data_IF_924161005898
#
_entry.id   IF_924161005898
#
_cell.length_a   1.000
_cell.length_b   1.000
_cell.length_c   1.000
_cell.angle_alpha   90.00
_cell.angle_beta   90.00
_cell.angle_gamma   90.00
#
_symmetry.space_group_name_H-M   'P 1'
#
loop_
_entity.id
_entity.type
_entity.pdbx_description
1 polymer ?
#
# COMPACT_ATOMS: atom_id res chain seq x y z
N UNK A 1 28.71 -64.88 32.29
CA UNK A 1 28.74 -63.76 32.10
C UNK A 1 28.42 -62.95 31.12
N UNK A 2 29.70 -63.30 30.05
CA UNK A 2 30.04 -62.25 28.63
C UNK A 2 29.29 -62.82 28.07
N UNK A 3 28.51 -64.28 27.53
CA UNK A 3 27.03 -64.49 26.80
C UNK A 3 25.86 -63.78 27.04
N UNK A 4 25.14 -63.31 27.67
CA UNK A 4 24.32 -62.33 27.87
C UNK A 4 24.31 -61.04 27.94
N UNK A 5 25.35 -60.43 27.93
CA UNK A 5 25.98 -59.32 27.34
C UNK A 5 25.71 -58.81 25.88
N UNK A 6 25.96 -59.70 25.27
CA UNK A 6 25.92 -59.58 23.77
C UNK A 6 24.12 -59.94 23.53
N UNK A 7 23.54 -60.33 24.13
CA UNK A 7 21.62 -60.75 23.42
C UNK A 7 21.44 -59.33 24.15
N UNK A 8 21.64 -58.48 25.05
CA UNK A 8 20.92 -57.34 25.56
C UNK A 8 21.75 -56.22 24.59
N UNK A 9 22.57 -56.16 24.09
CA UNK A 9 23.35 -55.27 23.24
C UNK A 9 22.88 -55.51 21.86
N UNK A 10 22.03 -56.32 21.44
CA UNK A 10 21.16 -56.54 19.99
C UNK A 10 20.20 -56.28 20.28
N UNK A 11 19.34 -56.47 21.33
CA UNK A 11 18.20 -55.95 21.51
C UNK A 11 18.23 -54.12 21.52
N UNK A 12 19.27 -53.89 22.01
CA UNK A 12 19.30 -52.22 22.52
C UNK A 12 19.36 -51.32 21.03
N UNK A 13 20.21 -52.12 19.54
CA UNK A 13 20.64 -52.07 18.79
C UNK A 13 19.34 -52.09 17.79
N UNK A 14 18.07 -53.25 18.04
CA UNK A 14 17.23 -53.35 16.97
C UNK A 14 15.89 -52.52 17.74
N UNK A 15 16.23 -51.52 18.92
CA UNK A 15 15.20 -50.43 19.28
C UNK A 15 15.52 -48.77 18.35
N UNK A 16 16.75 -49.06 17.74
CA UNK A 16 17.32 -47.47 17.22
C UNK A 16 16.86 -47.62 15.57
N UNK A 17 16.00 -48.37 15.57
CA UNK A 17 15.72 -48.17 13.96
C UNK A 17 14.32 -48.26 13.47
N UNK A 18 13.35 -47.57 14.84
CA UNK A 18 11.97 -47.47 14.60
C UNK A 18 11.48 -46.00 15.12
N UNK A 19 12.67 -45.28 15.48
CA UNK A 19 12.32 -43.77 16.30
C UNK A 19 13.18 -42.62 14.84
N UNK A 20 12.38 -43.38 13.33
CA UNK A 20 12.46 -42.14 12.75
C UNK A 20 10.76 -40.95 13.28
N UNK A 21 10.74 -40.83 14.24
CA UNK A 21 9.93 -39.87 14.37
C UNK A 21 10.26 -38.88 13.64
N UNK A 22 9.68 -39.12 12.23
CA UNK A 22 9.49 -37.53 11.52
C UNK A 22 8.69 -36.60 12.57
N UNK A 23 9.18 -35.23 12.57
CA UNK A 23 8.43 -34.53 13.35
C UNK A 23 6.79 -34.42 12.89
N UNK A 24 5.64 -34.53 13.03
CA UNK A 24 4.62 -34.65 12.33
C UNK A 24 4.57 -32.97 12.56
N UNK A 25 4.63 -32.59 11.39
CA UNK A 25 3.87 -31.47 11.18
C UNK A 25 3.13 -31.03 10.78
N UNK A 26 1.76 -31.95 10.28
CA UNK A 26 0.75 -31.90 9.69
C UNK A 26 0.06 -33.07 10.32
N UNK A 27 -1.12 -32.66 10.67
CA UNK A 27 -2.29 -34.20 10.50
C UNK A 27 -2.44 -34.24 9.28
N UNK A 28 -2.40 -35.60 8.69
CA UNK A 28 -2.34 -36.11 7.14
C UNK A 28 -3.94 -36.12 6.83
N UNK A 29 -4.39 -35.25 5.91
CA UNK A 29 -5.74 -35.32 5.16
C UNK A 29 -6.02 -34.51 4.12
N UNK A 30 -7.33 -33.95 3.79
CA UNK A 30 -7.21 -33.31 2.72
C UNK A 30 -8.21 -31.59 3.51
N UNK A 31 -7.33 -30.43 3.07
CA UNK A 31 -7.93 -29.49 3.34
C UNK A 31 -8.20 -28.25 2.27
N UNK A 32 -9.20 -27.81 2.56
CA UNK A 32 -9.55 -26.76 1.62
C UNK A 32 -9.22 -25.38 2.01
N UNK A 33 -8.95 -24.48 0.76
CA UNK A 33 -8.42 -23.24 0.78
C UNK A 33 -8.90 -22.40 0.18
N UNK A 34 -8.70 -21.06 0.69
CA UNK A 34 -9.22 -20.17 0.06
C UNK A 34 -8.68 -18.94 -0.32
N UNK A 35 -7.97 -18.27 -1.31
CA UNK A 35 -7.22 -17.24 -1.54
C UNK A 35 -7.90 -15.65 -2.34
N UNK A 36 -7.67 -14.75 -2.37
CA UNK A 36 -8.48 -13.16 -2.61
C UNK A 36 -7.85 -13.04 -4.03
N UNK A 37 -8.72 -13.46 -5.22
CA UNK A 37 -7.77 -12.93 -6.33
C UNK A 37 -8.42 -11.83 -7.38
N UNK A 38 -7.59 -11.69 -8.13
CA UNK A 38 -8.56 -10.50 -8.93
C UNK A 38 -10.19 -10.71 -9.76
N UNK A 39 -10.16 -11.52 -10.07
CA UNK A 39 -11.55 -12.12 -10.69
C UNK A 39 -12.18 -12.31 -9.65
N UNK A 40 -12.30 -12.53 -8.39
CA UNK A 40 -13.20 -13.01 -7.21
C UNK A 40 -11.87 -14.28 -6.29
N UNK A 41 -12.89 -14.42 -5.32
CA UNK A 41 -12.29 -16.14 -4.84
C UNK A 41 -11.90 -17.03 -5.62
N UNK A 42 -10.72 -17.36 -5.06
CA UNK A 42 -9.43 -19.00 -5.76
C UNK A 42 -10.11 -19.72 -4.60
N UNK A 43 -10.81 -21.16 -5.05
CA UNK A 43 -10.73 -22.17 -3.93
C UNK A 43 -10.21 -22.94 -4.25
N UNK A 44 -9.18 -23.40 -3.37
CA UNK A 44 -8.49 -25.22 -3.43
C UNK A 44 -8.49 -25.69 -2.69
N UNK A 45 -7.98 -27.57 -2.80
CA UNK A 45 -7.87 -28.33 -1.83
C UNK A 45 -6.43 -28.97 -1.99
N UNK A 46 -5.72 -29.11 -0.80
CA UNK A 46 -4.63 -29.78 -0.69
C UNK A 46 -4.22 -30.88 0.15
N UNK A 47 -3.87 -31.32 -0.69
CA UNK A 47 -4.05 -33.17 0.22
C UNK A 47 -2.10 -33.51 0.90
N UNK A 48 -2.28 -33.43 2.37
CA UNK A 48 -1.18 -33.34 3.20
C UNK A 48 -1.02 -34.79 3.62
N UNK A 49 0.48 -35.35 3.84
CA UNK A 49 0.86 -36.33 4.21
C UNK A 49 1.49 -35.83 5.87
N UNK A 50 1.83 -36.98 6.99
CA UNK A 50 2.33 -36.23 7.95
C UNK A 50 4.00 -34.90 8.09
N UNK A 51 3.98 -34.78 7.42
CA UNK A 51 5.25 -33.89 7.09
C UNK A 51 5.00 -33.26 5.48
N UNK A 52 4.78 -33.73 4.40
CA UNK A 52 4.90 -32.90 3.12
C UNK A 52 3.41 -32.75 2.42
N UNK A 53 3.48 -31.85 1.66
CA UNK A 53 2.44 -31.42 0.55
C UNK A 53 2.37 -32.33 -0.48
N UNK A 54 1.18 -33.09 -1.17
CA UNK A 54 1.24 -34.45 -1.90
C UNK A 54 0.32 -33.98 -3.19
N UNK A 55 -0.16 -32.97 -2.77
CA UNK A 55 -1.17 -32.37 -4.40
C UNK A 55 -2.34 -31.45 -4.01
N UNK A 56 -2.45 -30.37 -4.87
CA UNK A 56 -2.86 -29.50 -5.23
C UNK A 56 -4.04 -29.18 -6.32
N UNK A 57 -5.50 -28.72 -5.86
CA UNK A 57 -6.44 -28.82 -7.37
C UNK A 57 -6.82 -27.78 -6.83
N UNK A 58 -7.74 -26.94 -7.89
CA UNK A 58 -8.11 -25.76 -7.89
C UNK A 58 -9.27 -26.23 -8.13
N UNK A 59 -10.73 -25.59 -7.13
CA UNK A 59 -11.59 -26.23 -7.25
C UNK A 59 -12.99 -25.25 -8.10
N UNK A 60 -12.50 -23.81 -7.97
CA UNK A 60 -13.45 -23.14 -7.90
C UNK A 60 -12.84 -21.64 -8.27
N UNK A 61 -12.76 -20.85 -9.32
CA UNK A 61 -12.16 -19.40 -9.37
C UNK A 61 -12.95 -18.76 -10.58
N UNK A 62 -12.89 -17.38 -10.33
CA UNK A 62 -13.32 -16.38 -11.60
C UNK A 62 -12.39 -15.54 -11.82
N UNK A 63 -11.29 -15.93 -11.92
CA UNK A 63 -9.52 -15.20 -12.54
C UNK A 63 -10.32 -14.99 -14.27
N UNK A 64 -9.05 -13.99 -14.94
CA UNK A 64 -9.24 -13.65 -16.22
C UNK A 64 -8.59 -15.11 -16.97
N UNK A 65 -9.50 -15.78 -17.71
CA UNK A 65 -8.71 -16.31 -18.86
C UNK A 65 -7.94 -16.10 -19.97
N UNK A 66 -6.80 -16.79 -19.98
CA UNK A 66 -5.48 -16.30 -20.50
C UNK A 66 -4.66 -15.27 -19.74
N UNK A 67 -4.66 -15.06 -18.87
CA UNK A 67 -4.15 -14.52 -17.81
C UNK A 67 -3.18 -14.83 -16.79
N UNK A 68 -4.87 -15.48 -16.09
CA UNK A 68 -4.26 -16.40 -15.03
C UNK A 68 -3.82 -17.84 -15.32
N UNK A 69 -3.41 -18.28 -16.52
CA UNK A 69 -3.27 -19.38 -16.74
C UNK A 69 -2.18 -20.02 -16.33
N UNK A 70 -0.94 -19.29 -16.89
CA UNK A 70 0.33 -19.80 -16.20
C UNK A 70 0.74 -19.98 -14.79
N UNK A 71 0.01 -19.03 -14.00
CA UNK A 71 -0.11 -19.37 -12.76
C UNK A 71 -0.61 -20.73 -11.93
N UNK A 72 -2.19 -20.99 -12.72
CA UNK A 72 -2.51 -21.89 -12.15
C UNK A 72 -2.00 -23.64 -12.89
N UNK A 73 -1.25 -23.24 -13.74
CA UNK A 73 -0.57 -24.50 -14.44
C UNK A 73 1.01 -24.87 -13.56
N UNK A 74 1.53 -23.59 -13.50
CA UNK A 74 3.31 -23.39 -12.59
C UNK A 74 3.23 -23.48 -10.93
N UNK A 75 2.17 -23.00 -10.32
CA UNK A 75 2.46 -22.41 -9.05
C UNK A 75 2.29 -23.81 -8.29
N UNK A 76 0.98 -24.52 -8.57
CA UNK A 76 0.93 -26.32 -7.99
C UNK A 76 2.40 -26.97 -8.21
N UNK A 77 2.97 -26.92 -9.29
CA UNK A 77 3.95 -28.27 -9.10
C UNK A 77 5.12 -27.39 -8.87
N UNK A 78 5.29 -26.03 -8.52
CA UNK A 78 6.71 -25.52 -7.65
C UNK A 78 6.26 -25.50 -6.36
N UNK A 79 5.06 -25.64 -5.76
CA UNK A 79 4.72 -25.63 -4.60
C UNK A 79 5.15 -26.90 -3.81
N UNK A 80 4.54 -28.00 -4.88
CA UNK A 80 4.52 -29.34 -4.42
C UNK A 80 6.35 -29.88 -4.21
N UNK A 81 6.97 -29.15 -5.73
CA UNK A 81 8.40 -29.61 -5.74
C UNK A 81 9.34 -28.64 -4.28
N UNK A 82 9.03 -27.57 -3.80
CA UNK A 82 9.67 -26.78 -3.14
C UNK A 82 9.33 -27.10 -1.88
N UNK A 83 8.14 -27.62 -1.53
CA UNK A 83 7.39 -28.02 -0.27
C UNK A 83 7.17 -26.07 0.58
N UNK A 84 7.54 -25.18 -0.04
CA UNK A 84 7.08 -23.98 0.54
C UNK A 84 6.09 -23.39 -0.05
N UNK A 85 5.47 -22.35 0.52
CA UNK A 85 4.70 -20.89 -0.12
C UNK A 85 5.68 -19.88 -0.17
N UNK A 86 6.58 -20.20 0.00
CA UNK A 86 7.22 -18.44 -0.05
C UNK A 86 8.14 -18.60 -1.46
N UNK A 87 7.41 -18.44 -2.55
CA UNK A 87 7.79 -18.60 -3.90
C UNK A 87 7.16 -17.18 -4.64
N UNK A 88 7.68 -16.93 -5.89
CA UNK A 88 7.76 -15.41 -6.78
C UNK A 88 6.47 -16.03 -7.69
N UNK A 89 5.65 -15.03 -7.75
CA UNK A 89 5.11 -14.65 -8.20
C UNK A 89 5.02 -14.99 -9.92
N UNK A 90 4.27 -15.36 -10.72
CA UNK A 90 3.99 -15.64 -11.90
C UNK A 90 4.05 -14.59 -12.96
N UNK A 91 5.13 -13.59 -13.76
CA UNK A 91 4.64 -12.79 -14.62
C UNK A 91 3.31 -12.35 -15.11
N UNK A 92 2.99 -11.64 -15.00
CA UNK A 92 2.03 -11.44 -15.80
C UNK A 92 0.43 -11.50 -14.75
N UNK A 93 0.48 -12.41 -13.67
CA UNK A 93 -0.18 -13.36 -13.13
C UNK A 93 -0.07 -12.85 -11.68
N UNK A 94 -0.06 -12.14 -11.13
CA UNK A 94 0.85 -11.69 -9.93
C UNK A 94 -0.45 -11.96 -8.38
N UNK A 95 -1.70 -11.41 -9.05
CA UNK A 95 -3.23 -10.87 -8.18
C UNK A 95 -3.39 -12.95 -8.18
N UNK A 96 -3.68 -13.01 -9.14
CA UNK A 96 -3.75 -14.99 -9.04
C UNK A 96 -2.82 -15.72 -8.49
N UNK A 97 -1.35 -15.44 -8.47
CA UNK A 97 -0.31 -16.60 -7.94
C UNK A 97 -0.57 -16.26 -6.59
N UNK A 98 -0.76 -14.86 -5.70
CA UNK A 98 -0.91 -14.61 -4.49
C UNK A 98 -1.91 -15.29 -4.18
N UNK A 99 -3.42 -15.08 -4.90
CA UNK A 99 -4.36 -16.16 -4.31
C UNK A 99 -4.14 -17.65 -3.98
N UNK A 100 -3.35 -18.11 -4.91
CA UNK A 100 -2.99 -20.05 -5.04
C UNK A 100 -2.10 -19.91 -3.56
N UNK A 101 -1.00 -19.38 -3.18
CA UNK A 101 -0.40 -19.20 -1.97
C UNK A 101 -0.75 -18.73 -0.84
N UNK A 102 -1.81 -17.92 -0.99
CA UNK A 102 -2.81 -17.86 0.07
C UNK A 102 -3.77 -19.24 0.89
N UNK A 103 -4.22 -19.68 -0.62
CA UNK A 103 -5.41 -20.63 -0.31
C UNK A 103 -4.37 -21.62 -0.12
N UNK A 104 -3.66 -22.00 -0.25
CA UNK A 104 -2.34 -23.58 0.22
C UNK A 104 -1.88 -22.89 1.52
N UNK A 105 -1.66 -21.59 1.68
CA UNK A 105 -0.86 -21.50 3.05
C UNK A 105 -2.69 -21.47 4.32
N UNK A 106 -3.40 -21.59 3.85
CA UNK A 106 -4.65 -21.40 4.74
C UNK A 106 -4.89 -22.91 4.85
N UNK A 107 -4.65 -23.67 3.43
CA UNK A 107 -4.91 -25.20 4.19
C UNK A 107 -3.66 -25.94 4.83
N UNK A 108 -2.62 -25.16 4.35
CA UNK A 108 -1.44 -25.86 5.66
C UNK A 108 -1.67 -25.80 7.30
N UNK A 109 -1.95 -24.72 7.47
CA UNK A 109 -2.63 -23.68 9.01
C UNK A 109 -3.56 -24.81 9.19
N UNK A 110 -4.17 -25.35 8.41
CA UNK A 110 -5.84 -25.63 9.42
C UNK A 110 -4.95 -27.23 9.34
N UNK A 111 -4.06 -27.91 8.60
CA UNK A 111 -3.12 -29.22 8.34
C UNK A 111 -2.57 -29.12 10.00
N UNK A 112 -2.04 -27.69 10.39
CA UNK A 112 -1.48 -28.05 11.77
C UNK A 112 -1.95 -27.84 13.43
N UNK A 113 -3.39 -27.94 12.75
CA UNK A 113 -4.77 -27.39 14.16
C UNK A 113 -4.57 -26.14 14.35
N UNK A 114 -3.64 -25.23 13.53
CA UNK A 114 -3.85 -23.48 13.85
C UNK A 114 -4.65 -23.52 13.13
N UNK A 115 -5.29 -22.30 13.24
CA UNK A 115 -5.94 -20.77 12.90
C UNK A 115 -5.13 -19.60 12.16
N UNK A 116 -5.50 -19.93 10.58
CA UNK A 116 -4.33 -19.41 9.68
C UNK A 116 -4.73 -18.32 10.26
N UNK A 117 -3.23 -17.60 10.44
CA UNK A 117 -3.23 -16.07 10.64
C UNK A 117 -4.25 -15.38 9.95
N UNK A 118 -5.59 -14.67 10.60
CA UNK A 118 -6.44 -14.42 9.81
C UNK A 118 -5.37 -13.16 9.31
N UNK A 119 -5.73 -12.51 7.89
CA UNK A 119 -4.25 -12.25 7.46
C UNK A 119 -4.76 -10.92 8.06
N UNK A 120 -3.01 -10.50 8.21
CA UNK A 120 -3.36 -9.30 8.42
C UNK A 120 -3.73 -8.55 7.11
N UNK A 121 -5.06 -7.84 7.07
CA UNK A 121 -5.55 -7.05 6.71
C UNK A 121 -5.01 -6.50 7.63
N UNK A 122 -3.87 -5.27 6.98
CA UNK A 122 -3.27 -4.50 7.32
C UNK A 122 -4.23 -3.61 7.58
N UNK A 123 -4.93 -3.59 9.13
CA UNK A 123 -5.89 -2.83 9.53
C UNK A 123 -5.49 -1.73 9.70
N UNK A 124 -5.98 -1.35 8.64
CA UNK A 124 -5.55 0.37 8.86
C UNK A 124 -6.02 0.18 9.91
N UNK A 125 -5.13 0.78 11.26
CA UNK A 125 -5.78 1.73 12.76
C UNK A 125 -6.24 2.81 12.11
N UNK A 126 -7.27 2.98 11.20
CA UNK A 126 -8.25 4.42 11.10
C UNK A 126 -8.58 3.86 12.50
N UNK A 127 -8.37 4.81 13.52
CA UNK A 127 -8.64 4.54 15.33
C UNK A 127 -9.95 5.29 14.53
N UNK A 128 -10.82 5.17 15.38
CA UNK A 128 -12.35 5.09 15.32
C UNK A 128 -12.40 6.91 16.03
N UNK A 129 -12.85 7.45 15.28
CA UNK A 129 -12.72 9.02 15.24
C UNK A 129 -13.27 9.93 17.15
N UNK A 130 -14.43 8.96 17.31
CA UNK A 130 -14.95 9.09 18.24
C UNK A 130 -14.81 9.42 20.27
N UNK A 131 -13.22 8.91 20.24
CA UNK A 131 -13.24 9.18 21.44
C UNK A 131 -11.90 10.28 22.15
N UNK A 132 -11.50 10.98 21.37
CA UNK A 132 -10.76 12.37 21.19
C UNK A 132 -11.70 13.32 21.01
N UNK A 133 -12.01 13.71 22.15
CA UNK A 133 -12.53 15.44 22.57
C UNK A 133 -11.00 16.19 23.09
N UNK A 134 -10.77 17.09 21.44
CA UNK A 134 -9.83 18.43 21.97
C UNK A 134 -10.24 19.11 23.30
N UNK A 135 -9.72 18.80 24.26
CA UNK A 135 -9.90 20.41 24.59
C UNK A 135 -9.66 21.84 24.24
N UNK A 136 -10.11 22.81 24.63
CA UNK A 136 -10.30 23.89 23.82
C UNK A 136 -8.45 24.60 24.14
N UNK A 137 -7.61 24.47 22.84
CA UNK A 137 -6.61 25.42 23.18
C UNK A 137 -5.64 24.56 23.52
N UNK A 138 -5.10 22.67 23.22
CA UNK A 138 -4.01 22.68 23.48
C UNK A 138 -3.88 22.08 21.71
N UNK A 139 -2.45 22.27 21.33
CA UNK A 139 -1.66 21.64 20.21
C UNK A 139 -1.36 20.78 20.66
N UNK A 140 -2.78 19.38 19.88
CA UNK A 140 -3.08 18.32 19.71
C UNK A 140 -2.05 17.53 18.47
N UNK A 141 -0.57 17.42 18.76
CA UNK A 141 -0.23 16.13 17.69
C UNK A 141 -0.67 14.24 17.73
N UNK A 142 -1.64 14.44 16.97
CA UNK A 142 -1.84 12.82 16.79
C UNK A 142 -1.37 12.13 15.83
N UNK A 143 -0.21 11.20 16.08
CA UNK A 143 0.41 10.61 15.31
C UNK A 143 -0.31 9.26 14.47
N UNK A 144 0.15 9.36 13.06
CA UNK A 144 -0.34 7.77 12.43
C UNK A 144 1.08 7.90 11.59
N UNK A 145 1.53 6.65 12.05
CA UNK A 145 2.47 5.70 11.64
C UNK A 145 2.71 5.94 10.11
N UNK A 146 3.69 6.19 9.28
CA UNK A 146 3.98 6.44 7.92
C UNK A 146 3.95 8.14 7.46
N UNK A 147 3.59 8.95 8.54
CA UNK A 147 3.54 10.27 8.55
C UNK A 147 4.51 11.07 9.29
N UNK A 148 6.03 10.08 9.21
CA UNK A 148 6.47 11.06 10.26
C UNK A 148 7.27 12.22 10.68
N UNK A 149 6.60 13.14 9.41
CA UNK A 149 7.46 14.67 9.19
C UNK A 149 5.72 15.40 8.45
N UNK A 150 4.90 15.38 9.46
CA UNK A 150 4.41 17.31 8.76
C UNK A 150 2.87 17.13 10.12
N UNK A 151 2.77 18.26 10.72
CA UNK A 151 1.68 18.79 11.39
C UNK A 151 2.33 19.88 11.82
N UNK A 152 1.93 21.29 11.52
CA UNK A 152 2.13 22.35 12.34
C UNK A 152 0.24 23.57 12.16
N UNK A 153 -0.06 23.05 13.47
CA UNK A 153 -1.48 24.04 13.57
C UNK A 153 -2.54 24.45 12.75
N UNK A 154 -3.81 23.65 13.62
CA UNK A 154 -5.33 22.97 12.61
C UNK A 154 -5.70 24.06 13.17
N UNK A 155 -6.37 25.06 12.08
CA UNK A 155 -7.56 26.14 12.77
C UNK A 155 -8.49 25.49 12.43
N UNK A 156 -9.41 25.31 13.30
CA UNK A 156 -10.38 24.91 13.00
C UNK A 156 -11.48 26.33 12.88
N UNK A 157 -10.91 27.37 12.92
CA UNK A 157 -11.71 28.26 12.39
C UNK A 157 -12.24 28.82 11.21
N UNK A 158 -10.89 28.25 10.91
CA UNK A 158 -10.81 28.61 8.99
C UNK A 158 -11.30 27.42 8.20
N UNK A 159 -11.64 27.92 7.11
CA UNK A 159 -12.93 26.72 6.21
C UNK A 159 -12.13 25.54 5.82
N UNK A 160 -10.99 24.72 6.36
CA UNK A 160 -9.79 23.95 5.87
C UNK A 160 -10.48 22.70 6.04
N UNK A 161 -10.26 21.58 4.93
CA UNK A 161 -10.40 20.83 4.57
C UNK A 161 -10.03 19.96 6.37
N UNK A 162 -11.35 19.26 6.76
CA UNK A 162 -11.10 18.40 7.79
C UNK A 162 -9.72 17.29 7.75
N UNK A 163 -9.16 16.85 9.23
CA UNK A 163 -8.55 15.75 9.06
C UNK A 163 -8.95 14.71 8.26
N UNK A 164 -10.16 14.13 8.23
CA UNK A 164 -10.46 12.91 7.50
C UNK A 164 -10.59 13.35 6.20
N UNK A 165 -11.14 14.17 5.91
CA UNK A 165 -10.83 14.91 4.37
C UNK A 165 -9.44 15.09 3.66
N UNK A 166 -8.53 15.50 4.44
CA UNK A 166 -7.15 15.46 4.44
C UNK A 166 -6.80 14.09 4.26
N UNK A 167 -6.78 12.97 5.05
CA UNK A 167 -6.56 11.76 4.95
C UNK A 167 -7.06 10.92 3.59
N UNK A 168 -8.26 11.10 3.15
CA UNK A 168 -9.40 10.86 2.56
C UNK A 168 -8.31 11.13 0.99
N UNK A 169 -8.23 12.68 0.62
CA UNK A 169 -7.86 13.14 -0.48
C UNK A 169 -6.47 12.04 -0.42
N UNK A 170 -5.21 12.30 0.61
CA UNK A 170 -3.88 11.62 0.71
C UNK A 170 -4.19 9.95 0.15
N UNK A 171 -4.94 9.42 0.83
CA UNK A 171 -5.89 7.67 0.38
C UNK A 171 -5.70 7.61 -1.15
N UNK A 172 -6.67 8.48 -1.58
CA UNK A 172 -7.38 8.50 -2.84
C UNK A 172 -5.43 8.75 -4.00
N UNK A 173 -4.59 9.80 -3.32
CA UNK A 173 -3.41 10.12 -4.39
C UNK A 173 -3.00 9.01 -4.04
N UNK A 174 -2.40 8.10 -3.22
CA UNK A 174 -1.41 7.15 -2.55
C UNK A 174 -2.37 5.59 -3.22
N UNK A 175 -3.44 5.21 -3.52
CA UNK A 175 -4.16 4.79 -4.27
C UNK A 175 -4.05 5.02 -5.61
N UNK A 176 -3.55 5.86 -6.62
CA UNK A 176 -3.13 5.80 -8.37
C UNK A 176 -2.21 4.76 -8.25
N UNK A 177 -2.99 4.39 -9.87
CA UNK A 177 -1.91 3.57 -10.41
C UNK A 177 -0.32 4.15 -10.42
N UNK A 178 0.93 3.81 -10.37
CA UNK A 178 2.27 3.88 -10.82
C UNK A 178 2.70 3.15 -11.54
N UNK A 179 4.12 3.25 -12.66
CA UNK A 179 4.72 2.16 -13.16
C UNK A 179 5.23 1.41 -12.09
N UNK A 180 5.07 0.20 -13.01
CA UNK A 180 5.13 -0.93 -11.96
C UNK A 180 5.07 -1.08 -10.60
N UNK A 181 4.06 -0.42 -10.22
CA UNK A 181 3.72 -0.27 -8.83
C UNK A 181 4.44 0.58 -7.99
N UNK A 182 5.94 0.93 -8.11
CA UNK A 182 6.67 1.49 -7.56
C UNK A 182 6.40 2.18 -6.58
N UNK A 183 5.86 3.03 -6.80
CA UNK A 183 4.88 4.56 -5.71
C UNK A 183 6.46 4.99 -5.72
N UNK A 184 7.42 5.17 -6.41
CA UNK A 184 8.92 6.53 -6.13
C UNK A 184 8.38 8.09 -6.37
N UNK A 185 7.40 8.02 -4.97
CA UNK A 185 7.18 9.68 -4.66
C UNK A 185 6.47 9.54 -3.17
N UNK A 186 7.14 10.72 -2.50
CA UNK A 186 6.64 10.58 -1.24
C UNK A 186 5.91 12.21 -0.94
N UNK A 187 4.74 12.35 -0.12
CA UNK A 187 4.39 13.44 -0.32
C UNK A 187 3.87 14.03 0.90
N UNK A 188 4.32 15.32 1.26
CA UNK A 188 4.57 16.16 2.83
C UNK A 188 3.17 16.87 2.98
N UNK A 189 2.64 17.04 3.68
CA UNK A 189 1.57 17.78 4.23
C UNK A 189 1.44 18.74 5.47
N UNK A 190 1.32 20.08 4.57
CA UNK A 190 1.53 21.37 5.43
C UNK A 190 -0.26 22.03 5.74
N UNK A 191 -0.67 21.92 6.78
CA UNK A 191 -1.69 22.93 7.29
C UNK A 191 -1.08 24.22 7.54
N UNK A 192 -0.19 24.67 8.40
CA UNK A 192 0.28 25.55 9.29
C UNK A 192 0.45 26.90 7.75
N UNK A 193 -0.52 27.82 8.23
CA UNK A 193 -0.27 28.86 7.52
C UNK A 193 0.79 29.84 7.20
N UNK A 194 1.40 30.28 8.39
CA UNK A 194 2.45 30.85 8.27
C UNK A 194 3.97 29.83 7.49
N UNK A 195 3.78 28.96 7.69
CA UNK A 195 5.25 27.99 7.11
C UNK A 195 4.26 27.93 5.57
N UNK A 196 3.01 27.63 5.27
CA UNK A 196 2.86 28.01 3.92
C UNK A 196 2.94 29.26 3.61
N UNK A 197 3.27 30.59 3.94
CA UNK A 197 3.56 31.86 3.66
C UNK A 197 5.06 31.36 3.01
N UNK A 198 5.82 30.70 3.96
CA UNK A 198 7.35 30.96 4.08
C UNK A 198 7.52 30.11 2.48
N UNK A 199 7.15 29.55 2.01
CA UNK A 199 6.49 28.55 0.94
C UNK A 199 6.23 29.30 -0.22
N UNK A 200 5.58 30.66 0.26
CA UNK A 200 5.29 30.92 -0.67
C UNK A 200 6.36 32.25 -1.66
N UNK A 201 7.44 31.38 -1.98
CA UNK A 201 8.48 31.62 -2.45
C UNK A 201 8.16 32.33 -4.22
N UNK A 202 7.35 32.59 -4.52
CA UNK A 202 7.05 33.25 -5.59
C UNK A 202 5.43 33.97 -5.75
N UNK A 203 5.52 34.79 -6.19
CA UNK A 203 4.21 35.83 -6.26
C UNK A 203 2.65 35.27 -6.49
N UNK A 204 2.55 34.10 -7.41
CA UNK A 204 2.17 33.02 -7.87
C UNK A 204 1.28 32.59 -6.82
N UNK A 205 2.06 31.85 -5.63
CA UNK A 205 2.04 31.04 -4.49
C UNK A 205 1.10 31.66 -3.67
N UNK A 206 -0.28 31.49 -3.45
CA UNK A 206 -1.06 32.72 -2.79
C UNK A 206 -1.80 31.48 -1.62
N UNK A 207 -0.88 30.99 -0.11
CA UNK A 207 -1.49 30.48 0.27
C UNK A 207 -2.98 31.72 1.19
N UNK A 208 -4.00 30.51 1.66
CA UNK A 208 -4.73 31.39 2.36
C UNK A 208 -5.45 30.84 3.82
N UNK A 209 -5.70 31.59 5.03
CA UNK A 209 -5.87 31.11 5.90
C UNK A 209 -6.80 29.98 5.50
N UNK A 210 -6.45 28.99 6.15
CA UNK A 210 -7.68 27.57 5.99
C UNK A 210 -7.16 26.14 4.86
N UNK A 211 -6.39 26.90 4.06
CA UNK A 211 -5.64 26.42 2.96
C UNK A 211 -4.76 25.14 3.05
N UNK A 212 -4.65 23.79 2.59
CA UNK A 212 -3.60 22.98 3.29
C UNK A 212 -2.62 23.12 1.57
N UNK A 213 -1.55 22.58 1.93
CA UNK A 213 0.10 22.89 0.72
C UNK A 213 0.46 21.00 1.16
N UNK A 214 0.43 20.84 -0.22
CA UNK A 214 1.17 18.92 -0.37
C UNK A 214 2.41 19.63 -1.76
N UNK A 215 3.22 18.92 -0.88
CA UNK A 215 4.54 18.87 -1.54
C UNK A 215 4.81 17.63 -1.85
N UNK A 216 4.32 17.32 -3.64
CA UNK A 216 5.13 16.24 -3.52
C UNK A 216 6.10 16.37 -3.79
N UNK A 217 6.93 14.89 -3.52
CA UNK A 217 8.73 14.76 -3.34
C UNK A 217 9.13 13.91 -4.39
N UNK A 218 10.20 13.41 -5.05
CA UNK A 218 10.88 12.18 -5.81
C UNK A 218 12.17 12.06 -5.07
N UNK A 219 12.14 10.98 -5.15
CA UNK A 219 13.94 10.39 -4.90
C UNK A 219 15.10 11.21 -5.88
N UNK A 220 16.07 11.63 -4.45
CA UNK A 220 16.59 12.59 -5.09
C UNK A 220 17.68 11.76 -6.25
N UNK A 221 18.11 12.46 -7.13
CA UNK A 221 18.94 12.38 -8.01
C UNK A 221 18.39 11.12 -9.53
N UNK A 222 17.06 11.13 -9.45
CA UNK A 222 16.26 10.93 -10.21
C UNK A 222 15.22 11.75 -11.36
N UNK A 223 15.30 11.68 -12.55
CA UNK A 223 14.52 12.14 -13.17
C UNK A 223 13.19 12.01 -12.64
N UNK A 224 12.30 13.03 -12.58
CA UNK A 224 10.61 12.93 -11.61
C UNK A 224 10.23 12.24 -12.81
N UNK A 225 9.61 10.95 -12.68
CA UNK A 225 8.39 10.61 -13.83
C UNK A 225 7.24 10.88 -13.01
N UNK A 226 6.98 12.14 -13.90
CA UNK A 226 6.25 13.19 -13.85
C UNK A 226 4.76 12.56 -13.97
N UNK A 227 4.68 11.16 -14.52
CA UNK A 227 3.50 10.53 -15.06
C UNK A 227 2.85 10.66 -13.75
N UNK A 228 3.57 9.42 -13.26
CA UNK A 228 3.02 8.87 -11.60
C UNK A 228 2.59 9.71 -10.71
N UNK A 229 3.22 10.66 -10.57
CA UNK A 229 2.61 12.18 -9.59
C UNK A 229 1.59 12.77 -10.13
N UNK A 230 1.98 13.11 -11.78
CA UNK A 230 0.49 13.31 -12.41
C UNK A 230 -0.75 12.98 -11.97
N UNK A 231 -0.99 11.57 -12.05
CA UNK A 231 -1.86 10.42 -11.74
C UNK A 231 -2.73 10.69 -10.68
N UNK A 232 -1.21 10.18 -9.31
CA UNK A 232 -1.46 9.83 -7.80
C UNK A 232 -2.41 11.92 -7.71
N UNK A 233 -1.88 12.88 -8.61
CA UNK A 233 -2.74 14.17 -7.95
C UNK A 233 -4.00 14.32 -9.14
N UNK A 234 -3.75 14.26 -9.97
CA UNK A 234 -5.17 13.33 -10.42
C UNK A 234 -6.43 13.07 -9.71
N UNK A 235 -6.18 12.38 -9.08
CA UNK A 235 -7.01 11.01 -7.73
C UNK A 235 -7.46 12.09 -6.99
N UNK A 236 -5.87 12.70 -5.82
CA UNK A 236 -6.25 13.88 -4.97
C UNK A 236 -6.96 15.31 -5.60
N UNK A 237 -7.31 15.68 -6.68
CA UNK A 237 -7.74 16.78 -7.19
C UNK A 237 -9.38 15.87 -7.16
N UNK A 238 -9.72 14.67 -7.53
CA UNK A 238 -10.73 14.18 -7.93
C UNK A 238 -11.42 14.50 -6.26
N UNK A 239 -11.04 14.06 -5.72
CA UNK A 239 -11.27 13.68 -4.11
C UNK A 239 -11.54 15.03 -3.69
N UNK A 240 -10.74 16.03 -3.91
CA UNK A 240 -10.56 17.26 -3.16
C UNK A 240 -11.91 18.19 -3.65
N UNK A 241 -12.02 17.75 -4.88
CA UNK A 241 -13.24 18.64 -5.42
C UNK A 241 -14.54 17.80 -5.25
N UNK A 242 -14.93 16.60 -4.89
CA UNK A 242 -15.62 15.95 -4.44
C UNK A 242 -16.43 16.72 -3.04
N UNK A 243 -15.24 16.95 -1.74
CA UNK A 243 -15.95 17.69 -1.08
C UNK A 243 -15.86 19.40 -1.26
N UNK A 244 -15.92 19.82 -2.28
CA UNK A 244 -15.93 21.47 -2.87
C UNK A 244 -14.91 21.75 -2.43
N UNK A 245 -13.71 21.57 -2.45
CA UNK A 245 -12.07 22.43 -2.36
C UNK A 245 -12.02 22.59 -4.03
N UNK A 246 -11.03 23.32 -4.28
CA UNK A 246 -10.37 23.66 -5.36
C UNK A 246 -9.14 23.18 -5.27
N UNK A 247 -8.44 23.41 -6.36
CA UNK A 247 -6.30 22.59 -6.40
C UNK A 247 -6.17 23.90 -7.38
N UNK A 248 -4.85 23.90 -6.82
CA UNK A 248 -3.63 24.30 -7.64
C UNK A 248 -2.33 24.21 -7.36
N UNK A 249 -2.16 23.77 -8.54
CA UNK A 249 -0.63 23.22 -8.66
C UNK A 249 0.64 24.33 -8.97
N UNK A 250 1.57 24.53 -8.38
CA UNK A 250 2.74 24.96 -8.26
C UNK A 250 4.00 23.89 -8.70
N UNK A 251 4.83 24.28 -9.75
CA UNK A 251 6.09 23.38 -10.05
C UNK A 251 7.56 24.48 -9.79
N UNK A 252 7.28 25.51 -10.06
CA UNK A 252 8.86 26.83 -10.12
C UNK A 252 9.08 26.99 -8.68
N UNK A 253 7.59 27.40 -7.99
CA UNK A 253 8.22 27.21 -6.14
C UNK A 253 8.85 26.11 -5.72
N UNK A 254 8.24 24.62 -5.72
CA UNK A 254 9.03 23.51 -5.72
C UNK A 254 10.47 23.49 -6.26
N UNK A 255 10.74 23.85 -7.44
CA UNK A 255 12.33 23.51 -7.64
C UNK A 255 12.96 24.46 -7.01
N UNK A 256 12.13 26.17 -6.47
CA UNK A 256 13.33 27.02 -6.12
C UNK A 256 13.46 26.43 -4.59
N UNK A 257 12.17 25.71 -4.10
CA UNK A 257 12.93 25.26 -2.74
C UNK A 257 14.13 24.15 -2.65
N UNK A 258 13.71 23.07 -3.72
CA UNK A 258 14.83 22.24 -3.86
C UNK A 258 16.14 23.03 -4.04
N UNK A 259 16.20 23.84 -4.85
CA UNK A 259 17.61 24.42 -5.31
C UNK A 259 18.42 25.44 -4.05
N UNK A 260 17.13 25.41 -3.04
CA UNK A 260 17.95 26.18 -1.42
C UNK A 260 18.71 24.87 -0.63
N UNK A 261 18.48 23.47 -0.89
CA UNK A 261 18.32 22.68 -0.30
C UNK A 261 17.83 22.09 1.50
N UNK A 262 17.54 23.44 2.13
CA UNK A 262 17.09 23.54 2.90
C UNK A 262 15.27 23.16 3.16
N UNK A 263 15.05 22.04 2.71
CA UNK A 263 13.25 21.70 2.77
C UNK A 263 13.32 20.12 3.61
N UNK A 264 13.98 19.45 4.26
CA UNK A 264 13.94 18.98 5.89
C UNK A 264 13.41 19.56 6.66
N UNK A 265 13.25 21.12 6.71
CA UNK A 265 12.52 21.82 7.90
C UNK A 265 11.16 21.97 7.48
N UNK A 266 10.68 21.72 5.92
CA UNK A 266 9.30 21.46 5.94
C UNK A 266 8.83 20.13 5.55
N UNK A 267 9.32 19.47 6.30
CA UNK A 267 8.72 17.66 6.50
C UNK A 267 9.05 16.87 5.12
N UNK A 268 10.13 17.49 3.92
CA UNK A 268 10.52 16.45 3.43
C UNK A 268 11.48 15.59 4.06
N UNK A 269 11.52 14.26 3.24
CA UNK A 269 12.32 13.04 4.24
C UNK A 269 13.67 13.08 3.62
N UNK A 270 14.13 12.37 3.87
CA UNK A 270 15.96 12.57 3.40
C UNK A 270 16.11 11.41 2.70
N UNK A 271 17.02 11.74 1.20
CA UNK A 271 16.81 10.75 -0.03
C UNK A 271 15.22 11.42 -0.52
N UNK A 272 14.74 12.73 -0.60
CA UNK A 272 13.96 12.93 -1.86
C UNK A 272 14.30 14.48 -1.66
N UNK A 273 13.32 15.30 -2.51
CA UNK A 273 13.59 16.59 -2.85
C UNK A 273 12.05 16.87 -3.71
N UNK A 274 11.75 18.01 -3.08
CA UNK A 274 10.33 19.03 -3.47
C UNK A 274 10.35 18.81 -5.05
N UNK A 275 9.30 18.48 -5.84
CA UNK A 275 8.83 18.65 -7.55
C UNK A 275 7.89 19.74 -7.45
N UNK A 276 6.34 19.38 -6.76
CA UNK A 276 5.71 20.24 -6.65
C UNK A 276 4.27 20.03 -6.09
N UNK A 277 3.96 21.53 -5.81
CA UNK A 277 3.08 22.09 -4.61
C UNK A 277 2.01 21.87 -5.00
N UNK A 278 0.89 21.57 -4.67
CA UNK A 278 -0.56 22.05 -4.39
C UNK A 278 -1.30 22.20 -2.92
N UNK A 279 -1.78 23.30 -3.92
CA UNK A 279 -2.52 24.16 -2.60
C UNK A 279 -3.89 23.42 -2.97
N UNK A 280 -4.46 23.32 -1.42
CA UNK A 280 -6.09 22.71 -1.37
C UNK A 280 -6.85 23.94 -0.95
N UNK A 281 -7.78 24.07 -0.79
CA UNK A 281 -8.78 24.72 0.00
C UNK A 281 -9.84 25.34 -0.80
N UNK A 282 -10.73 25.87 0.11
CA UNK A 282 -11.84 27.20 -0.36
C UNK A 282 -11.47 28.69 -0.81
N UNK A 283 -11.66 29.26 -1.65
CA UNK A 283 -10.81 30.44 -2.25
C UNK A 283 -12.34 31.19 -2.05
N UNK A 284 -11.64 32.57 -1.35
CA UNK A 284 -12.98 33.53 -1.16
C UNK A 284 -13.38 34.45 -2.17
N UNK A 285 -12.24 34.43 -3.40
CA UNK A 285 -12.09 35.16 -4.72
C UNK A 285 -12.97 34.33 -5.25
N UNK A 286 -13.48 34.83 -6.24
CA UNK A 286 -14.30 34.07 -7.75
C UNK A 286 -13.85 33.32 -8.47
N UNK A 287 -12.06 33.36 -8.25
CA UNK A 287 -11.07 32.77 -8.92
C UNK A 287 -11.07 31.13 -8.32
N UNK A 288 -11.70 30.60 -7.18
CA UNK A 288 -11.82 29.34 -6.95
C UNK A 288 -12.84 28.67 -7.65
N UNK A 289 -13.55 29.15 -8.95
CA UNK A 289 -13.73 28.74 -9.44
C UNK A 289 -13.10 28.76 -11.10
N UNK A 290 -12.07 28.17 -10.60
CA UNK A 290 -10.60 28.07 -11.38
C UNK A 290 -11.27 26.53 -12.06
N UNK A 291 -12.31 25.67 -11.26
CA UNK A 291 -12.82 24.59 -11.53
C UNK A 291 -14.34 25.08 -12.36
N UNK A 292 -14.66 26.38 -12.82
CA UNK A 292 -15.52 26.49 -13.61
C UNK A 292 -15.83 28.01 -14.70
N UNK A 293 -14.39 28.07 -14.89
CA UNK A 293 -14.09 29.45 -15.59
C UNK A 293 -13.65 28.25 -16.69
N UNK A 294 -14.38 27.92 -18.17
CA UNK A 294 -14.34 28.30 -19.43
C UNK A 294 -12.74 28.08 -19.78
N UNK A 295 -11.64 27.91 -19.18
CA UNK A 295 -10.43 27.80 -20.09
C UNK A 295 -10.25 26.95 -21.30
N UNK A 296 -9.71 27.76 -22.23
CA UNK A 296 -10.02 27.54 -23.53
C UNK A 296 -9.36 26.32 -23.42
N UNK A 297 -9.67 25.02 -23.85
CA UNK A 297 -8.96 23.82 -23.86
C UNK A 297 -8.94 24.36 -25.73
N UNK A 298 -7.92 23.39 -25.84
CA UNK A 298 -7.57 23.04 -27.54
C UNK A 298 -8.88 21.87 -27.46
N UNK A 299 -9.49 21.92 -28.97
CA UNK A 299 -10.58 21.56 -29.46
C UNK A 299 -10.08 20.14 -29.81
N UNK A 300 -11.11 19.18 -29.47
CA UNK A 300 -11.52 17.68 -29.04
C UNK A 300 -10.21 17.02 -29.97
N UNK A 301 -10.10 17.40 -31.27
CA UNK A 301 -9.88 16.93 -32.25
C UNK A 301 -8.00 17.98 -32.78
N UNK A 302 -7.67 18.66 -32.24
CA UNK A 302 -6.22 19.01 -32.15
C UNK A 302 -4.91 18.72 -31.99
N UNK A 303 -5.30 17.32 -30.71
CA UNK A 303 -4.21 17.28 -30.43
C UNK A 303 -4.04 15.32 -31.26
N UNK A 304 -5.28 15.03 -31.76
CA UNK A 304 -4.87 14.42 -32.74
C UNK A 304 -4.37 14.47 -33.90
N UNK A 305 -2.97 14.57 -34.08
CA UNK A 305 -2.29 14.47 -35.66
C UNK A 305 -3.31 14.20 -36.90
N UNK A 306 -3.25 15.15 -37.77
CA UNK A 306 -4.03 14.82 -38.85
C UNK A 306 -3.34 13.44 -39.91
#
# INVERSE_FOLDING_TARGET
>A
MKKQIGIILVLSLLMSVFAGLSETVYTAGIYEGVGEGFGGDVKLTVEIDDSKIIAIEIVEHSETAGISDAAFEELPAKIIEAQSVELDAVAGATMSSNAILEAVEKALYSAKGEEAPEKAEKELNLVSVSDIEPAPGDAAVAFVKGMENTILNYDASAAQPTREEIELMLYAAIKAPSGHNMQKYHITVITDYDVQMELALTPEVRPQKGTVLFIYCTPEGETPRSVDIGISYGYLNAMAQAFGYGTHIYTQPAFMLRDTGDFAKYGVPEGYEPNQFILVGKSDTVDATSAATNYDRKPVYSFLGE
#
